data_IF_594556544098
#
_entry.id   IF_594556544098
#
_cell.length_a   1.000
_cell.length_b   1.000
_cell.length_c   1.000
_cell.angle_alpha   90.00
_cell.angle_beta   90.00
_cell.angle_gamma   90.00
#
_symmetry.space_group_name_H-M   'P 1'
#
loop_
_entity.id
_entity.type
_entity.pdbx_description
1 polymer ?
#
# COMPACT_ATOMS: atom_id res chain seq x y z
N UNK A 1 -66.93 -18.67 -14.44
CA UNK A 1 -66.34 -18.13 -13.08
C UNK A 1 -65.35 -17.63 -13.10
N UNK A 2 -65.02 -16.36 -13.14
CA UNK A 2 -63.45 -15.60 -12.60
C UNK A 2 -63.01 -16.04 -11.56
N UNK A 3 -61.79 -15.86 -11.78
CA UNK A 3 -60.88 -16.41 -10.18
C UNK A 3 -61.45 -15.33 -9.47
N UNK A 4 -61.41 -13.67 -9.92
CA UNK A 4 -61.89 -12.76 -9.51
C UNK A 4 -63.04 -12.88 -8.14
N UNK A 5 -64.04 -13.39 -9.16
CA UNK A 5 -65.39 -13.65 -8.30
C UNK A 5 -65.37 -14.62 -7.63
N UNK A 6 -64.68 -15.97 -7.71
CA UNK A 6 -64.34 -16.54 -6.51
C UNK A 6 -63.38 -16.15 -5.28
N UNK A 7 -62.64 -16.05 -5.29
CA UNK A 7 -61.75 -15.24 -4.67
C UNK A 7 -62.48 -14.44 -3.72
N UNK A 8 -63.45 -13.16 -4.34
CA UNK A 8 -64.08 -12.29 -3.27
C UNK A 8 -65.34 -12.90 -2.63
N UNK A 9 -65.44 -14.13 -3.49
CA UNK A 9 -67.01 -15.04 -2.85
C UNK A 9 -66.19 -15.90 -0.94
N UNK A 10 -64.91 -16.41 -1.19
CA UNK A 10 -64.19 -16.75 -0.22
C UNK A 10 -63.69 -15.90 0.67
N UNK A 11 -63.76 -14.84 0.84
CA UNK A 11 -63.05 -13.87 1.78
C UNK A 11 -63.93 -14.06 3.15
N UNK A 12 -64.82 -14.33 2.97
CA UNK A 12 -65.69 -14.21 4.14
C UNK A 12 -65.63 -14.83 5.78
N UNK A 13 -64.87 -15.88 5.51
CA UNK A 13 -63.93 -16.59 6.56
C UNK A 13 -62.62 -16.37 6.89
N UNK A 14 -61.72 -15.26 6.26
CA UNK A 14 -60.70 -14.50 6.42
C UNK A 14 -59.98 -14.16 7.23
N UNK A 15 -58.70 -14.65 8.11
CA UNK A 15 -58.40 -14.21 9.75
C UNK A 15 -58.30 -12.70 9.32
N UNK A 16 -58.35 -11.85 9.95
CA UNK A 16 -58.00 -9.82 10.36
C UNK A 16 -56.94 -9.97 9.38
N UNK A 17 -56.14 -8.92 8.53
CA UNK A 17 -55.26 -8.52 8.13
C UNK A 17 -54.37 -8.44 8.97
N UNK A 18 -53.02 -9.15 8.70
CA UNK A 18 -52.02 -9.09 9.75
C UNK A 18 -51.27 -7.91 10.00
N UNK A 19 -51.21 -7.74 11.56
CA UNK A 19 -50.53 -6.02 11.45
C UNK A 19 -49.68 -5.54 11.32
N UNK A 20 -49.58 -4.18 11.20
CA UNK A 20 -47.91 -3.74 10.70
C UNK A 20 -46.65 -4.77 11.44
N UNK A 21 -46.87 -4.89 12.48
CA UNK A 21 -45.77 -5.64 13.44
C UNK A 21 -46.12 -7.34 13.23
N UNK A 22 -47.02 -7.68 13.05
CA UNK A 22 -46.72 -8.90 11.80
C UNK A 22 -46.28 -8.90 11.12
N UNK A 23 -46.54 -8.21 9.98
CA UNK A 23 -46.39 -8.13 8.69
C UNK A 23 -44.67 -8.09 8.63
N UNK A 24 -44.36 -7.18 9.33
CA UNK A 24 -42.65 -6.76 9.64
C UNK A 24 -41.63 -8.36 10.49
N UNK A 25 -42.41 -8.77 11.05
CA UNK A 25 -42.00 -10.08 11.92
C UNK A 25 -41.48 -10.89 10.73
N UNK A 26 -42.80 -11.11 9.67
CA UNK A 26 -43.06 -12.62 8.83
C UNK A 26 -41.58 -12.02 7.72
N UNK A 27 -41.97 -10.67 6.71
CA UNK A 27 -41.08 -10.55 5.87
C UNK A 27 -40.04 -9.65 6.05
N UNK A 28 -39.60 -9.53 7.68
CA UNK A 28 -38.51 -8.61 7.80
C UNK A 28 -36.98 -9.59 7.43
N UNK A 29 -35.97 -8.73 7.24
CA UNK A 29 -34.66 -9.52 7.20
C UNK A 29 -34.14 -9.71 8.57
N UNK A 30 -34.00 -11.05 8.99
CA UNK A 30 -33.61 -11.77 10.13
C UNK A 30 -31.65 -11.27 10.20
N UNK A 31 -31.50 -11.01 11.50
CA UNK A 31 -30.01 -10.38 11.65
C UNK A 31 -29.81 -11.07 13.39
N UNK A 32 -29.02 -12.00 13.40
CA UNK A 32 -28.73 -12.55 14.48
C UNK A 32 -27.05 -11.72 15.00
N UNK A 33 -26.98 -11.13 16.10
CA UNK A 33 -25.56 -10.48 16.86
C UNK A 33 -26.18 -8.40 16.59
N UNK A 34 -27.06 -8.35 16.72
CA UNK A 34 -27.45 -7.01 17.14
C UNK A 34 -27.23 -6.79 18.99
N UNK A 35 -26.26 -5.86 19.28
CA UNK A 35 -26.10 -5.40 20.91
C UNK A 35 -26.87 -4.60 21.11
N UNK A 36 -27.39 -4.58 22.68
CA UNK A 36 -28.15 -3.57 23.15
C UNK A 36 -26.51 -2.55 23.83
N UNK A 37 -26.18 -1.63 23.06
CA UNK A 37 -25.48 -0.43 24.08
C UNK A 37 -26.04 0.35 24.93
N UNK A 38 -25.76 1.17 25.95
CA UNK A 38 -26.29 1.72 26.95
C UNK A 38 -27.24 3.34 26.01
N UNK A 39 -27.17 3.45 25.04
CA UNK A 39 -27.78 4.24 23.79
C UNK A 39 -28.84 4.17 23.18
N UNK A 40 -28.26 2.70 22.49
CA UNK A 40 -29.56 2.38 21.78
C UNK A 40 -28.59 0.66 21.02
N UNK A 41 -29.75 0.16 20.17
CA UNK A 41 -29.33 -0.53 18.89
C UNK A 41 -28.39 -0.07 18.01
N UNK A 42 -27.20 0.09 17.95
CA UNK A 42 -26.71 0.45 16.28
C UNK A 42 -26.54 -0.61 15.40
N UNK A 43 -27.61 -0.30 13.98
CA UNK A 43 -27.12 -0.97 12.65
C UNK A 43 -27.22 -0.09 11.55
N UNK A 44 -25.76 -0.51 10.84
CA UNK A 44 -25.57 -0.22 9.69
C UNK A 44 -25.52 1.86 9.72
N UNK A 45 -24.66 2.18 11.25
CA UNK A 45 -24.51 3.31 11.06
C UNK A 45 -26.12 4.12 11.61
N UNK A 46 -27.34 3.41 11.83
CA UNK A 46 -28.32 3.96 12.49
C UNK A 46 -28.19 3.63 14.03
N UNK A 47 -28.89 4.58 14.74
CA UNK A 47 -29.13 3.99 15.76
C UNK A 47 -30.69 4.67 16.44
N UNK A 48 -30.87 2.88 17.25
CA UNK A 48 -32.54 2.85 17.45
C UNK A 48 -32.43 2.77 18.66
N UNK A 49 -33.77 3.24 19.50
CA UNK A 49 -33.73 3.96 20.79
C UNK A 49 -34.96 3.47 21.36
N UNK A 50 -35.25 2.70 22.48
CA UNK A 50 -36.35 2.18 22.85
C UNK A 50 -37.08 3.21 24.23
N UNK A 51 -37.73 3.84 24.75
CA UNK A 51 -38.37 4.49 25.95
C UNK A 51 -37.45 3.65 27.19
N UNK A 52 -37.42 2.33 27.21
CA UNK A 52 -36.63 1.44 28.17
C UNK A 52 -35.72 1.00 27.46
N UNK A 53 -34.70 1.99 27.72
CA UNK A 53 -33.31 1.21 27.43
C UNK A 53 -32.53 0.77 28.84
N UNK A 54 -32.48 1.65 29.75
CA UNK A 54 -32.02 1.52 30.78
C UNK A 54 -32.22 -0.22 31.68
N UNK A 55 -33.32 -0.34 31.49
CA UNK A 55 -33.80 -1.97 32.35
C UNK A 55 -33.30 -2.80 30.76
N UNK A 56 -33.68 -3.04 29.40
CA UNK A 56 -33.02 -3.61 28.67
C UNK A 56 -31.37 -3.70 28.42
N UNK A 57 -30.76 -2.66 28.70
CA UNK A 57 -29.33 -2.73 28.67
C UNK A 57 -28.87 -3.52 30.68
N UNK A 58 -29.53 -3.36 31.11
CA UNK A 58 -29.78 -3.83 32.70
C UNK A 58 -29.18 -5.28 32.28
N UNK A 59 -30.51 -6.00 31.51
CA UNK A 59 -30.63 -7.70 31.42
C UNK A 59 -30.20 -8.09 30.34
N UNK A 60 -29.70 -7.42 28.83
CA UNK A 60 -29.47 -7.68 27.94
C UNK A 60 -28.37 -7.44 27.26
N UNK A 61 -27.34 -6.44 27.64
CA UNK A 61 -26.44 -6.09 27.46
C UNK A 61 -25.36 -7.11 27.15
N UNK A 62 -25.24 -7.80 27.89
CA UNK A 62 -24.25 -9.16 27.49
C UNK A 62 -24.61 -10.34 26.77
N UNK A 63 -25.68 -10.40 25.90
CA UNK A 63 -26.47 -11.35 25.11
C UNK A 63 -26.33 -10.60 23.76
N UNK A 64 -26.21 -11.42 22.38
CA UNK A 64 -26.53 -10.83 21.29
C UNK A 64 -27.67 -11.26 21.26
N UNK A 65 -28.46 -10.28 20.38
CA UNK A 65 -30.12 -10.56 19.94
C UNK A 65 -30.57 -10.69 18.81
N UNK A 66 -31.63 -11.30 18.00
CA UNK A 66 -31.79 -11.26 16.99
C UNK A 66 -32.97 -10.08 16.71
N UNK A 67 -32.84 -9.30 15.68
CA UNK A 67 -33.35 -8.33 14.98
C UNK A 67 -34.03 -8.87 13.95
N UNK A 68 -35.14 -8.35 13.52
CA UNK A 68 -36.10 -8.37 12.76
C UNK A 68 -35.89 -6.95 11.56
N UNK A 69 -35.75 -6.67 10.44
CA UNK A 69 -35.69 -5.52 10.05
C UNK A 69 -36.49 -5.44 8.49
N UNK A 70 -37.06 -4.29 8.59
CA UNK A 70 -37.81 -3.94 6.95
C UNK A 70 -37.10 -3.32 6.33
N UNK A 71 -36.53 -4.20 4.93
CA UNK A 71 -35.75 -3.25 4.13
C UNK A 71 -36.31 -2.18 3.37
N UNK A 72 -37.51 -2.16 3.36
CA UNK A 72 -38.34 -1.05 2.83
C UNK A 72 -38.51 0.47 4.02
N UNK A 73 -38.06 -0.06 5.53
CA UNK A 73 -38.76 1.06 6.12
C UNK A 73 -37.38 1.07 7.70
N UNK A 74 -36.41 1.40 7.52
CA UNK A 74 -35.27 1.68 8.45
C UNK A 74 -35.50 2.03 9.86
N UNK A 75 -37.22 2.80 9.48
CA UNK A 75 -37.37 3.59 10.79
C UNK A 75 -37.46 3.08 12.23
N UNK A 76 -38.19 1.79 11.80
CA UNK A 76 -38.54 0.57 13.02
C UNK A 76 -37.42 -0.55 12.47
N UNK A 77 -36.92 -1.29 13.79
CA UNK A 77 -36.15 -2.65 14.04
C UNK A 77 -37.58 -3.29 15.20
N UNK A 78 -37.33 -4.52 14.89
CA UNK A 78 -37.75 -5.47 16.08
C UNK A 78 -37.47 -6.49 16.95
N UNK A 79 -36.91 -6.50 17.82
CA UNK A 79 -36.09 -7.36 18.59
C UNK A 79 -36.32 -8.37 19.47
N UNK A 80 -35.97 -9.45 18.87
CA UNK A 80 -36.28 -10.86 19.89
C UNK A 80 -35.73 -10.47 21.32
N UNK A 81 -35.91 -10.07 22.15
CA UNK A 81 -35.84 -9.72 23.58
C UNK A 81 -36.47 -11.25 25.04
N UNK A 82 -35.03 -11.52 25.34
CA UNK A 82 -35.57 -12.90 25.87
C UNK A 82 -36.25 -12.70 26.93
N UNK A 83 -36.72 -13.67 27.18
CA UNK A 83 -38.13 -13.31 28.46
C UNK A 83 -37.97 -12.95 29.79
N UNK A 84 -36.95 -13.29 30.72
CA UNK A 84 -36.20 -12.37 31.47
C UNK A 84 -36.41 -10.68 31.55
N UNK A 85 -35.98 -10.05 30.38
CA UNK A 85 -35.87 -8.73 30.33
C UNK A 85 -37.68 -7.98 30.00
N UNK A 86 -38.13 -9.36 29.21
CA UNK A 86 -39.47 -9.08 28.47
C UNK A 86 -40.63 -8.73 29.96
N UNK A 87 -40.43 -9.95 30.63
CA UNK A 87 -41.17 -10.18 32.19
C UNK A 87 -41.11 -8.29 33.12
N UNK A 88 -40.10 -8.17 33.05
CA UNK A 88 -39.81 -6.97 34.05
C UNK A 88 -40.23 -5.73 32.89
N UNK A 89 -40.68 -5.26 31.59
CA UNK A 89 -41.24 -4.50 30.75
C UNK A 89 -42.35 -4.68 30.97
N UNK A 90 -43.32 -5.73 31.24
CA UNK A 90 -44.53 -5.97 30.84
C UNK A 90 -45.11 -5.57 29.47
N UNK A 91 -44.39 -6.32 28.42
CA UNK A 91 -44.59 -6.37 27.20
C UNK A 91 -45.57 -7.46 26.86
N UNK A 92 -46.27 -7.23 25.73
CA UNK A 92 -46.97 -8.54 25.35
C UNK A 92 -46.51 -8.68 23.73
N UNK A 93 -46.02 -9.92 23.53
CA UNK A 93 -45.09 -10.03 22.78
C UNK A 93 -44.15 -10.58 22.54
N UNK A 94 -43.40 -11.40 21.43
CA UNK A 94 -41.87 -11.55 21.77
C UNK A 94 -40.82 -11.01 21.36
N UNK A 95 -41.64 -9.71 20.45
CA UNK A 95 -40.61 -8.89 19.71
C UNK A 95 -40.99 -7.21 20.29
N UNK A 96 -39.99 -6.72 20.07
CA UNK A 96 -39.81 -5.22 20.86
C UNK A 96 -39.46 -4.39 20.02
N UNK A 97 -40.13 -3.24 19.57
CA UNK A 97 -39.80 -2.10 18.45
C UNK A 97 -38.84 -1.00 18.86
N UNK A 98 -37.67 -0.94 18.45
CA UNK A 98 -36.73 0.23 18.38
C UNK A 98 -37.13 0.85 17.28
N UNK A 99 -37.27 2.82 17.69
CA UNK A 99 -37.66 3.59 16.78
C UNK A 99 -36.16 4.39 16.77
N UNK A 100 -36.19 4.22 15.17
CA UNK A 100 -34.93 5.61 14.50
C UNK A 100 -35.58 7.06 13.78
N UNK A 101 -36.03 7.58 14.52
CA UNK A 101 -37.47 8.55 13.98
C UNK A 101 -36.24 9.22 12.62
N UNK A 102 -35.15 9.37 12.42
CA UNK A 102 -34.87 9.91 11.24
C UNK A 102 -34.97 9.52 10.06
N UNK A 103 -34.80 7.54 10.29
CA UNK A 103 -35.09 7.27 9.50
C UNK A 103 -36.44 6.30 8.72
N UNK A 104 -37.52 7.08 9.04
CA UNK A 104 -38.47 5.99 9.05
C UNK A 104 -39.00 6.84 7.24
N UNK A 105 -39.49 5.89 6.56
CA UNK A 105 -39.75 5.82 5.01
C UNK A 105 -38.28 5.79 4.39
N UNK A 106 -37.32 5.68 5.13
CA UNK A 106 -35.73 5.72 4.42
C UNK A 106 -35.45 4.00 4.24
N UNK A 107 -35.26 3.55 2.66
CA UNK A 107 -35.38 2.11 2.23
C UNK A 107 -33.80 1.76 2.66
N UNK A 108 -33.45 0.57 2.84
CA UNK A 108 -32.12 -0.22 3.02
C UNK A 108 -31.26 0.16 1.64
N UNK A 109 -31.70 -0.06 0.52
CA UNK A 109 -31.23 0.02 -0.73
C UNK A 109 -30.35 1.50 -0.98
N UNK A 110 -31.43 2.62 -0.09
CA UNK A 110 -30.91 4.21 -0.78
C UNK A 110 -29.25 3.93 0.41
N UNK A 111 -29.60 3.43 1.70
CA UNK A 111 -28.55 3.61 2.87
C UNK A 111 -27.10 3.00 2.44
N UNK A 112 -27.52 1.98 2.11
CA UNK A 112 -25.96 1.03 1.02
C UNK A 112 -25.96 2.05 0.06
N UNK A 113 -26.45 2.63 -0.96
CA UNK A 113 -25.71 3.15 -1.77
C UNK A 113 -25.12 4.68 -1.41
N UNK A 114 -25.55 5.22 -0.27
CA UNK A 114 -24.78 5.85 0.30
C UNK A 114 -23.75 5.71 0.96
N UNK A 115 -23.78 4.51 2.12
CA UNK A 115 -22.69 4.12 2.41
C UNK A 115 -21.16 3.58 1.18
N UNK A 116 -21.32 3.04 -0.10
CA UNK A 116 -20.76 2.87 -1.17
C UNK A 116 -20.09 4.61 -1.27
N UNK A 117 -21.17 5.33 -1.91
CA UNK A 117 -20.28 6.67 -2.34
C UNK A 117 -19.55 7.48 -0.93
N UNK A 118 -19.36 7.17 0.03
CA UNK A 118 -19.17 7.71 1.42
C UNK A 118 -17.55 6.94 1.03
N UNK A 119 -17.64 5.32 0.82
CA UNK A 119 -16.29 4.63 0.88
C UNK A 119 -15.44 4.88 -0.35
N UNK A 120 -16.17 5.10 -1.39
CA UNK A 120 -15.46 5.90 -2.38
C UNK A 120 -14.73 7.03 -2.03
N UNK A 121 -15.47 7.73 -1.79
CA UNK A 121 -15.05 9.32 -1.23
C UNK A 121 -13.48 9.10 -0.80
N UNK A 122 -13.45 8.35 0.65
CA UNK A 122 -13.03 7.95 1.91
C UNK A 122 -11.40 7.49 0.92
N UNK A 123 -11.99 6.52 -0.19
CA UNK A 123 -10.43 5.75 -1.40
C UNK A 123 -10.19 6.59 -1.89
N UNK A 124 -10.37 7.82 -3.06
CA UNK A 124 -10.20 8.83 -3.60
C UNK A 124 -9.55 9.50 -2.35
N UNK A 125 -9.92 10.59 -1.29
CA UNK A 125 -9.23 11.24 -0.10
C UNK A 125 -7.53 10.66 -0.10
N UNK A 126 -7.98 9.48 0.48
CA UNK A 126 -6.28 8.43 1.06
C UNK A 126 -5.60 8.39 -0.60
N UNK A 127 -6.05 8.34 -1.37
CA UNK A 127 -5.25 8.27 -2.65
C UNK A 127 -4.44 9.42 -2.86
N UNK A 128 -5.50 10.81 -2.79
CA UNK A 128 -4.59 12.09 -2.61
C UNK A 128 -3.72 12.73 -1.53
N UNK A 129 -4.16 12.07 -0.45
CA UNK A 129 -3.21 12.02 0.92
C UNK A 129 -1.70 11.31 0.51
N UNK A 130 -2.19 9.81 -0.16
CA UNK A 130 -0.50 9.49 -0.43
C UNK A 130 -0.26 10.21 -1.39
N UNK A 131 -0.55 10.73 -2.68
CA UNK A 131 0.60 11.47 -3.06
C UNK A 131 1.29 12.20 -2.76
N UNK A 132 0.56 13.30 -2.12
CA UNK A 132 0.76 14.54 -0.99
C UNK A 132 1.84 13.98 -0.16
N UNK A 133 1.72 12.97 0.73
CA UNK A 133 2.91 12.33 1.69
C UNK A 133 4.25 11.76 0.44
N UNK A 134 3.86 10.99 -0.22
CA UNK A 134 4.93 10.88 -1.13
C UNK A 134 5.71 12.12 -1.96
N UNK A 135 5.36 13.04 -2.27
CA UNK A 135 5.73 14.05 -2.90
C UNK A 135 6.65 15.32 -1.43
N UNK A 136 5.98 15.10 -0.70
CA UNK A 136 6.65 15.59 0.89
C UNK A 136 7.88 14.53 1.14
N UNK A 137 7.71 13.50 1.01
CA UNK A 137 8.66 12.59 1.32
C UNK A 137 9.98 12.65 0.52
N UNK A 138 9.92 12.80 -0.77
CA UNK A 138 10.36 12.96 -1.99
C UNK A 138 11.31 14.64 -1.72
N UNK A 139 10.57 15.50 -1.62
CA UNK A 139 10.86 16.83 -1.40
C UNK A 139 12.25 17.18 -0.34
N UNK A 140 11.50 16.08 0.74
CA UNK A 140 12.66 16.21 2.22
C UNK A 140 14.15 15.30 1.68
N UNK A 141 13.75 14.48 1.30
CA UNK A 141 15.11 13.17 0.68
C UNK A 141 15.77 14.31 -0.13
N UNK A 142 15.39 14.90 -1.07
CA UNK A 142 16.26 15.67 -1.88
C UNK A 142 16.67 16.89 -1.56
N UNK A 143 16.13 17.35 -0.31
CA UNK A 143 16.52 18.37 0.32
C UNK A 143 17.93 18.07 1.57
N UNK A 144 17.69 16.94 2.13
CA UNK A 144 18.42 16.18 2.79
C UNK A 144 19.63 15.98 1.76
N UNK A 145 19.69 14.85 0.87
CA UNK A 145 20.86 14.55 0.01
C UNK A 145 21.31 16.21 -0.78
N UNK A 146 21.23 17.41 -1.11
CA UNK A 146 21.61 18.37 -1.50
C UNK A 146 22.39 19.36 0.12
N UNK A 147 21.61 18.93 1.18
CA UNK A 147 22.42 19.40 2.42
C UNK A 147 23.55 17.94 2.26
N UNK A 148 23.52 17.80 2.34
CA UNK A 148 24.93 16.08 2.63
C UNK A 148 25.69 16.51 1.55
N UNK A 149 25.26 17.18 0.25
CA UNK A 149 26.73 17.03 -0.49
C UNK A 149 26.97 18.27 -0.45
N UNK A 150 26.36 19.48 0.39
CA UNK A 150 26.93 20.96 0.48
C UNK A 150 28.19 20.69 1.64
N UNK A 151 27.72 19.57 2.44
CA UNK A 151 27.82 19.24 3.99
C UNK A 151 29.40 18.00 3.93
N UNK A 152 29.36 17.76 2.53
CA UNK A 152 30.99 16.48 1.91
C UNK A 152 30.78 15.53 2.50
N UNK A 153 29.47 14.98 3.15
CA UNK A 153 29.46 13.56 4.12
C UNK A 153 29.11 12.49 2.97
N UNK A 154 30.40 11.85 2.79
CA UNK A 154 29.75 10.39 1.86
C UNK A 154 28.55 9.81 1.66
N UNK A 155 27.95 9.29 1.03
CA UNK A 155 26.71 8.61 0.66
C UNK A 155 27.22 6.92 1.06
N UNK A 156 26.17 6.17 1.86
CA UNK A 156 26.99 4.61 1.35
C UNK A 156 25.93 3.88 0.42
N UNK A 157 24.92 4.65 -0.09
CA UNK A 157 23.87 4.47 -1.54
C UNK A 157 24.48 4.96 -2.75
N UNK A 158 24.99 4.20 -3.73
CA UNK A 158 25.87 4.72 -4.94
C UNK A 158 24.30 5.15 -6.11
N UNK A 159 24.45 6.25 -6.30
CA UNK A 159 23.65 6.97 -7.14
C UNK A 159 23.66 6.27 -8.82
N UNK A 160 22.50 6.08 -9.30
CA UNK A 160 22.20 5.16 -10.72
C UNK A 160 23.24 5.54 -11.24
N UNK A 161 23.58 6.62 -11.61
CA UNK A 161 24.98 7.71 -12.27
C UNK A 161 26.38 6.90 -11.69
N UNK A 162 26.11 6.88 -10.92
CA UNK A 162 27.49 6.20 -10.17
C UNK A 162 27.78 5.10 -10.69
N UNK A 163 26.49 4.35 -10.65
CA UNK A 163 26.51 2.93 -10.81
C UNK A 163 27.02 2.54 -12.03
N UNK A 164 26.32 3.17 -12.66
CA UNK A 164 26.59 2.99 -14.40
C UNK A 164 28.17 3.67 -14.73
N UNK A 165 28.57 4.89 -14.20
CA UNK A 165 29.96 5.03 -14.74
C UNK A 165 30.97 4.19 -13.59
N UNK A 166 30.66 3.05 -12.55
CA UNK A 166 31.20 1.82 -12.21
C UNK A 166 31.39 0.34 -13.41
N UNK A 167 29.94 0.54 -14.27
CA UNK A 167 30.10 -0.60 -14.71
C UNK A 167 31.05 0.13 -15.93
N UNK A 168 30.68 1.16 -16.63
CA UNK A 168 31.75 1.06 -17.62
C UNK A 168 33.24 1.11 -17.33
N UNK A 169 33.62 1.62 -16.38
CA UNK A 169 34.81 1.47 -15.71
C UNK A 169 35.23 0.00 -15.64
N UNK A 170 34.33 -0.65 -15.20
CA UNK A 170 34.05 -2.35 -15.03
C UNK A 170 34.78 -3.18 -16.30
N UNK A 171 33.38 -2.77 -17.23
CA UNK A 171 33.93 -3.05 -18.77
C UNK A 171 35.51 -2.97 -19.26
N UNK A 172 35.55 -1.37 -19.38
CA UNK A 172 37.04 -0.73 -19.83
C UNK A 172 38.42 -1.77 -19.18
N UNK A 173 37.95 -2.02 -17.53
CA UNK A 173 38.68 -3.07 -17.16
C UNK A 173 38.79 -4.20 -17.84
N UNK A 174 37.98 -4.63 -18.01
CA UNK A 174 37.71 -6.32 -19.19
C UNK A 174 38.17 -6.02 -20.17
N UNK A 175 38.07 -5.79 -20.96
CA UNK A 175 38.90 -5.09 -22.61
C UNK A 175 40.17 -5.05 -21.93
N UNK A 176 40.92 -4.11 -20.99
CA UNK A 176 42.05 -3.86 -21.15
C UNK A 176 42.84 -5.62 -20.43
N UNK A 177 41.95 -6.35 -19.83
CA UNK A 177 42.34 -7.49 -19.25
C UNK A 177 42.63 -8.78 -20.31
N UNK A 178 41.53 -8.74 -21.24
CA UNK A 178 41.30 -9.31 -22.69
C UNK A 178 42.22 -9.47 -23.94
N UNK A 179 42.62 -8.33 -24.34
CA UNK A 179 43.99 -8.07 -24.91
C UNK A 179 44.97 -8.83 -24.42
N UNK A 180 45.98 -9.59 -25.24
CA UNK A 180 46.76 -10.15 -25.09
C UNK A 180 47.96 -9.36 -24.50
N UNK A 181 48.38 -8.64 -23.70
CA UNK A 181 49.48 -7.75 -23.30
C UNK A 181 50.68 -8.17 -24.60
N UNK A 182 50.95 -7.16 -25.00
CA UNK A 182 52.26 -7.60 -26.40
C UNK A 182 53.61 -8.10 -25.35
N UNK A 183 54.01 -9.49 -26.05
CA UNK A 183 54.79 -9.75 -25.47
C UNK A 183 56.43 -8.69 -25.52
N UNK A 184 56.61 -8.77 -24.15
CA UNK A 184 58.29 -8.07 -23.93
C UNK A 184 59.43 -8.31 -24.96
N UNK A 185 59.22 -7.13 -26.11
CA UNK A 185 60.14 -7.49 -27.23
C UNK A 185 61.64 -7.47 -26.59
N UNK A 186 62.25 -8.23 -26.09
CA UNK A 186 63.80 -8.83 -25.51
C UNK A 186 64.28 -9.78 -25.64
N UNK A 187 65.48 -10.13 -26.13
CA UNK A 187 65.82 -11.48 -27.10
C UNK A 187 66.12 -12.49 -25.22
N UNK A 188 65.66 -13.46 -25.46
CA UNK A 188 65.56 -14.49 -24.06
C UNK A 188 66.92 -14.42 -24.10
N UNK A 189 67.04 -14.20 -22.50
CA UNK A 189 68.38 -14.00 -21.50
C UNK A 189 68.61 -15.51 -21.59
N UNK A 190 69.82 -15.57 -22.09
CA UNK A 190 70.62 -16.49 -22.34
C UNK A 190 71.07 -17.27 -20.70
N UNK A 191 71.12 -18.41 -20.25
CA UNK A 191 71.18 -18.65 -19.21
C UNK A 191 72.66 -18.64 -18.30
N UNK A 192 73.68 -17.84 -19.38
CA UNK A 192 74.73 -17.12 -18.70
C UNK A 192 74.87 -16.04 -17.44
N UNK A 193 73.47 -14.88 -17.62
CA UNK A 193 73.90 -13.67 -17.23
C UNK A 193 72.83 -14.15 -15.99
N UNK A 194 73.70 -13.63 -15.04
CA UNK A 194 74.26 -13.54 -13.31
C UNK A 194 72.71 -13.15 -12.56
N UNK A 195 72.36 -13.14 -12.02
CA UNK A 195 70.89 -12.52 -11.20
C UNK A 195 70.96 -11.25 -10.53
N UNK A 196 72.06 -10.23 -11.19
CA UNK A 196 72.28 -8.86 -10.28
C UNK A 196 72.37 -7.71 -10.80
N UNK A 197 71.51 -7.75 -12.33
CA UNK A 197 71.08 -6.35 -13.38
C UNK A 197 69.49 -6.62 -13.64
N UNK A 198 68.74 -6.74 -12.80
CA UNK A 198 67.05 -6.44 -12.88
C UNK A 198 67.28 -5.04 -12.99
N UNK A 199 67.04 -4.64 -14.50
CA UNK A 199 66.85 -3.16 -15.19
C UNK A 199 65.78 -3.02 -14.34
N UNK A 200 65.88 -1.31 -13.90
CA UNK A 200 65.20 -0.59 -13.05
C UNK A 200 63.85 -0.41 -13.95
N UNK A 201 62.66 -0.77 -13.40
CA UNK A 201 60.97 -0.70 -13.72
C UNK A 201 61.23 0.54 -13.44
N UNK A 202 61.14 1.53 -14.56
CA UNK A 202 60.52 2.68 -14.63
C UNK A 202 59.45 2.57 -14.55
N UNK A 203 58.53 2.29 -13.47
CA UNK A 203 57.12 2.71 -13.79
C UNK A 203 56.86 4.16 -13.67
N UNK A 204 56.26 4.70 -14.63
CA UNK A 204 55.55 5.85 -15.25
C UNK A 204 54.55 5.84 -14.06
N UNK A 205 55.01 7.19 -13.10
CA UNK A 205 53.84 7.51 -12.34
C UNK A 205 52.52 7.89 -13.31
N UNK A 206 51.04 7.41 -12.82
CA UNK A 206 50.10 7.80 -13.76
C UNK A 206 49.66 9.16 -13.43
N UNK A 207 49.52 9.40 -14.66
CA UNK A 207 49.64 11.01 -15.49
C UNK A 207 49.96 11.35 -16.42
N UNK A 208 51.06 10.45 -16.88
CA UNK A 208 52.13 11.11 -17.98
C UNK A 208 52.00 10.56 -19.49
N UNK A 209 50.45 10.77 -19.83
CA UNK A 209 49.87 10.91 -20.92
C UNK A 209 50.62 11.68 -21.77
N UNK A 210 50.98 11.15 -22.92
CA UNK A 210 51.36 12.02 -23.89
C UNK A 210 50.83 13.54 -24.74
N UNK A 211 50.96 14.39 -24.37
CA UNK A 211 51.22 15.35 -25.45
C UNK A 211 51.35 15.45 -26.42
N UNK A 212 50.29 16.17 -27.92
CA UNK A 212 50.91 16.07 -29.14
C UNK A 212 50.55 17.20 -29.46
N UNK A 213 51.53 18.46 -28.88
CA UNK A 213 51.16 19.61 -29.19
C UNK A 213 51.48 19.87 -31.08
N UNK A 214 50.66 19.79 -32.25
CA UNK A 214 51.00 20.10 -33.91
C UNK A 214 52.04 20.65 -33.66
N UNK A 215 52.87 20.21 -35.18
CA UNK A 215 53.73 20.72 -35.36
C UNK A 215 55.38 20.68 -35.54
N UNK A 216 55.60 19.79 -34.08
CA UNK A 216 57.14 18.87 -33.99
C UNK A 216 57.05 17.92 -34.80
N UNK A 217 57.95 17.64 -35.77
CA UNK A 217 57.83 16.18 -36.27
C UNK A 217 59.18 15.59 -34.89
N UNK A 218 58.79 14.43 -34.83
CA UNK A 218 59.57 14.23 -33.57
C UNK A 218 61.05 12.97 -34.47
N UNK A 219 62.34 13.66 -34.26
CA UNK A 219 63.44 13.08 -34.67
C UNK A 219 63.63 12.15 -33.85
N UNK A 220 63.69 10.72 -34.66
CA UNK A 220 63.85 9.35 -34.11
C UNK A 220 65.87 9.55 -33.53
N UNK A 221 66.11 9.86 -32.39
CA UNK A 221 67.47 10.23 -31.69
C UNK A 221 67.28 8.50 -31.17
N UNK A 222 67.95 7.36 -31.58
CA UNK A 222 68.68 6.57 -31.17
C UNK A 222 70.09 6.31 -32.44
N UNK A 223 70.93 7.06 -31.62
CA UNK A 223 72.26 7.14 -32.24
C UNK A 223 73.39 6.67 -30.99
N UNK A 224 73.66 5.16 -30.58
CA UNK A 224 74.15 4.73 -29.77
C UNK A 224 75.66 5.00 -30.82
N UNK A 225 76.49 6.33 -30.42
CA UNK A 225 77.61 6.54 -30.95
C UNK A 225 78.69 5.31 -30.27
N UNK A 226 79.59 4.43 -30.51
CA UNK A 226 81.03 3.90 -30.47
C UNK A 226 81.66 4.94 -30.87
N UNK A 227 82.39 5.67 -29.61
CA UNK A 227 83.93 6.12 -30.11
C UNK A 227 84.88 5.01 -29.59
N UNK A 228 85.76 4.16 -30.65
CA UNK A 228 86.71 3.18 -30.68
C UNK A 228 87.70 3.99 -30.65
N UNK A 229 88.55 4.49 -30.06
CA UNK A 229 90.08 4.24 -30.16
C UNK A 229 90.75 4.52 -28.83
N UNK A 230 91.87 3.13 -28.63
CA UNK A 230 93.17 2.85 -29.19
C UNK A 230 93.58 1.60 -29.73
N UNK A 231 94.38 1.66 -30.56
CA UNK A 231 95.51 0.59 -30.84
C UNK A 231 95.78 1.44 -32.06
N UNK A 232 96.86 2.42 -31.95
CA UNK A 232 98.66 2.00 -31.61
C UNK A 232 99.19 3.30 -30.52
#
# INVERSE_FOLDING_TARGET
>A
MRPITAWTRSTNELEDAPDDIQRHAAFGIRRTNLRIQKTGITFMHVQYKHPRMAILHGHASHRDLTGVINPNDLGTILVLVPEEARIGLGGHGDYMEFKAEDFRGVPLARLEHFNDVLLEFEKAEKEDGRSIRHEARRFIKDAAETARDRAGVPSDTMTSEQYLNFLDRMERSSVRATQPRPKPEGAPMSDMDEPDTLGESIARPQGASRLGKPGVVPTPRSINRYRDEERS
#
